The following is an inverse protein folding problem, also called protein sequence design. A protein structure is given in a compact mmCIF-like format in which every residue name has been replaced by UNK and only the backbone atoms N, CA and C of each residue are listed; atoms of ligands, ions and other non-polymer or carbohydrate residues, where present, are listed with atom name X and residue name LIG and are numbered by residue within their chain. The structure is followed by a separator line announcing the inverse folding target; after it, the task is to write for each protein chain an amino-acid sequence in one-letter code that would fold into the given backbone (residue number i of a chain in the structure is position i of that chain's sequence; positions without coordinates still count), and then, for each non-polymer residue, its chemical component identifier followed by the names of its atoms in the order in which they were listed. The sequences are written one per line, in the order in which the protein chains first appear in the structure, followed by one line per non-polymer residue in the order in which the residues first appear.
data_IF_916535045811
#
_entry.id   IF_916535045811
#
_cell.length_a   1.000
_cell.length_b   1.000
_cell.length_c   1.000
_cell.angle_alpha   90.00
_cell.angle_beta   90.00
_cell.angle_gamma   90.00
#
_symmetry.space_group_name_H-M   'P 1'
#
loop_
_entity.id
_entity.type
_entity.pdbx_description
1 polymer ?
#
# COMPACT_ATOMS: atom_id res chain seq x y z
N UNK A 1 4.85 1.89 54.06
CA UNK A 1 4.24 1.95 52.82
C UNK A 1 4.93 2.20 51.69
N UNK A 2 5.65 1.77 50.58
CA UNK A 2 6.11 2.05 49.45
C UNK A 2 4.98 1.83 48.35
N UNK A 3 4.44 2.66 47.55
CA UNK A 3 3.37 2.27 46.36
C UNK A 3 4.63 1.87 45.18
N UNK A 4 5.07 0.83 45.04
CA UNK A 4 5.14 0.74 43.26
C UNK A 4 4.47 1.21 42.07
N UNK A 5 4.58 2.18 42.09
CA UNK A 5 4.14 2.87 40.48
C UNK A 5 4.29 1.60 39.21
N UNK A 6 3.39 0.79 38.94
CA UNK A 6 3.81 0.23 37.64
C UNK A 6 3.62 1.50 36.64
N UNK A 7 4.77 1.64 35.92
CA UNK A 7 4.73 1.85 34.60
C UNK A 7 4.26 1.21 33.44
N UNK A 8 3.15 0.96 32.74
CA UNK A 8 2.67 -0.03 32.00
C UNK A 8 3.41 0.53 30.57
N UNK A 9 4.57 0.70 30.44
CA UNK A 9 4.92 0.99 29.01
C UNK A 9 4.14 -0.56 27.98
N UNK A 10 3.06 0.04 27.58
CA UNK A 10 2.48 -0.54 26.06
C UNK A 10 3.33 -0.22 25.24
N UNK A 11 4.19 -1.81 25.10
CA UNK A 11 5.13 -1.92 23.93
C UNK A 11 4.01 -1.60 22.71
N UNK A 12 4.28 -0.21 21.78
CA UNK A 12 3.10 -0.16 20.70
C UNK A 12 4.28 -1.42 19.86
N UNK A 13 3.19 -2.43 19.44
CA UNK A 13 4.19 -3.50 18.73
C UNK A 13 4.25 -2.60 17.09
N UNK A 14 5.35 -2.29 16.94
CA UNK A 14 5.34 -1.78 15.73
C UNK A 14 5.26 -2.46 14.35
N UNK A 15 4.44 -1.85 13.89
CA UNK A 15 3.81 -2.39 12.37
C UNK A 15 4.78 -2.78 11.25
N UNK A 16 5.09 -3.74 11.37
CA UNK A 16 6.27 -4.76 10.07
C UNK A 16 5.47 -3.81 8.56
N UNK A 17 4.53 -3.47 8.52
CA UNK A 17 4.42 -3.21 7.26
C UNK A 17 4.86 -1.65 6.95
N UNK A 18 4.54 -1.04 8.32
CA UNK A 18 5.20 0.53 8.31
C UNK A 18 6.82 0.24 7.91
N UNK A 19 7.65 -0.43 8.54
CA UNK A 19 8.78 -0.29 8.45
C UNK A 19 9.46 -1.12 7.11
N UNK A 20 8.70 -2.36 6.75
CA UNK A 20 9.37 -2.75 5.54
C UNK A 20 9.27 -1.43 4.32
N UNK A 21 7.91 -0.62 4.52
CA UNK A 21 7.32 0.67 3.56
C UNK A 21 8.73 1.67 3.79
N UNK A 22 8.72 1.99 5.14
CA UNK A 22 10.16 3.09 5.30
C UNK A 22 11.32 3.06 4.66
N UNK A 23 11.74 1.35 4.74
CA UNK A 23 13.13 1.04 4.40
C UNK A 23 12.85 1.23 2.92
N UNK A 24 11.75 0.79 2.15
CA UNK A 24 11.91 1.37 0.72
C UNK A 24 12.68 2.74 0.52
N UNK A 25 12.03 3.88 0.96
CA UNK A 25 12.73 5.03 0.88
C UNK A 25 14.31 5.46 1.05
N UNK A 26 14.92 4.21 1.14
CA UNK A 26 16.10 4.20 1.02
C UNK A 26 17.29 4.20 -0.37
N UNK A 27 16.28 3.47 -1.27
CA UNK A 27 16.64 3.29 -2.58
C UNK A 27 15.98 4.35 -3.49
N UNK A 28 16.68 4.63 -4.44
CA UNK A 28 15.98 5.85 -5.75
C UNK A 28 15.66 4.46 -6.28
N UNK A 29 14.37 4.94 -6.73
CA UNK A 29 13.45 4.22 -7.91
C UNK A 29 13.01 5.53 -8.69
N UNK A 30 13.40 5.03 -10.20
CA UNK A 30 12.83 5.75 -11.05
C UNK A 30 11.15 5.90 -11.35
N UNK A 31 10.38 6.48 -11.36
CA UNK A 31 8.99 5.91 -12.38
C UNK A 31 8.85 5.97 -13.34
N UNK A 32 8.39 4.31 -13.16
CA UNK A 32 8.49 3.91 -15.00
C UNK A 32 6.93 2.70 -14.52
N UNK A 33 5.89 3.66 -15.28
CA UNK A 33 4.78 3.02 -15.60
C UNK A 33 4.44 1.57 -16.30
N UNK A 34 5.49 1.60 -17.78
CA UNK A 34 6.00 0.76 -18.35
C UNK A 34 5.50 -1.05 -17.98
N UNK A 35 4.67 -1.69 -19.31
CA UNK A 35 4.41 -2.85 -18.92
C UNK A 35 5.95 -3.57 -18.95
N UNK A 36 5.95 -4.72 -18.00
CA UNK A 36 6.91 -5.57 -17.79
C UNK A 36 6.52 -7.21 -17.78
N UNK A 37 7.17 -8.19 -18.12
CA UNK A 37 7.13 -9.31 -18.33
C UNK A 37 8.43 -9.58 -17.40
N UNK A 38 7.32 -10.13 -15.88
CA UNK A 38 7.89 -10.58 -15.15
C UNK A 38 8.26 -12.01 -14.38
N UNK A 39 8.84 -12.74 -13.72
CA UNK A 39 8.80 -13.96 -12.97
C UNK A 39 7.28 -14.38 -12.54
N UNK A 40 6.87 -15.62 -12.04
CA UNK A 40 5.72 -15.94 -11.59
C UNK A 40 6.23 -17.34 -10.90
N UNK A 41 5.64 -17.23 -9.49
CA UNK A 41 5.51 -16.19 -8.50
C UNK A 41 6.50 -15.36 -8.00
N UNK A 42 6.57 -14.01 -7.50
CA UNK A 42 7.67 -13.30 -6.64
C UNK A 42 7.96 -12.66 -7.86
N UNK A 43 7.57 -12.40 -8.76
CA UNK A 43 8.14 -10.99 -10.31
C UNK A 43 8.00 -9.81 -9.42
N UNK A 44 9.47 -9.22 -9.50
CA UNK A 44 9.17 -7.39 -9.55
C UNK A 44 9.93 -7.06 -11.02
N UNK A 45 9.64 -5.84 -11.35
CA UNK A 45 10.04 -5.23 -12.07
C UNK A 45 11.55 -4.48 -11.96
N UNK A 46 12.44 -4.04 -12.73
CA UNK A 46 13.79 -3.73 -12.23
C UNK A 46 13.88 -2.96 -10.83
N UNK A 47 14.71 -3.40 -10.36
CA UNK A 47 14.91 -2.77 -8.88
C UNK A 47 14.93 -1.08 -8.65
N UNK A 48 15.26 -0.86 -9.56
CA UNK A 48 15.77 0.90 -9.94
C UNK A 48 14.23 1.58 -10.38
N UNK A 49 13.00 0.58 -10.94
CA UNK A 49 11.68 1.39 -11.46
C UNK A 49 10.63 0.75 -10.81
N UNK A 50 9.94 1.74 -10.86
CA UNK A 50 8.67 1.20 -9.79
C UNK A 50 7.25 2.50 -9.89
N UNK A 51 6.27 2.31 -9.90
CA UNK A 51 4.85 3.14 -9.64
C UNK A 51 4.40 3.01 -7.95
N UNK A 52 3.44 4.06 -7.84
CA UNK A 52 2.77 3.53 -6.31
C UNK A 52 2.29 2.23 -5.83
N UNK A 53 1.74 1.13 -7.10
CA UNK A 53 1.59 -0.08 -6.48
C UNK A 53 2.72 -0.82 -5.87
N UNK A 54 4.02 -0.52 -7.10
CA UNK A 54 5.37 -1.56 -6.73
C UNK A 54 5.88 -1.25 -5.15
N UNK A 55 5.54 0.16 -4.35
CA UNK A 55 5.73 0.22 -3.01
C UNK A 55 5.28 -0.79 -2.40
N UNK A 56 3.92 -0.94 -2.71
CA UNK A 56 2.79 -1.56 -1.78
C UNK A 56 3.26 -3.12 -1.75
N UNK A 57 3.61 -3.58 -3.12
CA UNK A 57 4.02 -5.08 -3.60
C UNK A 57 5.69 -4.91 -2.48
N UNK A 58 6.35 -4.54 -2.58
CA UNK A 58 7.81 -4.71 -1.92
C UNK A 58 7.58 -4.83 -0.74
N UNK A 59 6.87 -3.51 0.11
CA UNK A 59 6.69 -3.51 1.14
C UNK A 59 6.34 -5.00 2.05
N UNK A 60 5.50 -5.66 0.92
CA UNK A 60 4.75 -6.69 1.40
C UNK A 60 5.80 -8.23 1.22
N UNK A 61 6.27 -7.93 0.38
CA UNK A 61 7.34 -9.11 -0.06
C UNK A 61 8.13 -9.30 0.97
N UNK A 62 8.85 -7.74 1.62
CA UNK A 62 9.49 -7.70 2.88
C UNK A 62 9.04 -8.28 4.12
N UNK A 63 7.93 -8.65 4.17
CA UNK A 63 6.92 -9.65 4.85
C UNK A 63 6.83 -11.13 4.67
N UNK A 64 7.45 -11.51 3.29
CA UNK A 64 6.99 -12.94 2.93
C UNK A 64 5.91 -13.10 2.24
N UNK A 65 4.96 -11.91 2.10
CA UNK A 65 3.80 -12.02 1.05
C UNK A 65 4.04 -11.34 -0.11
N UNK A 66 3.33 -12.15 -1.13
CA UNK A 66 3.29 -12.27 -2.60
C UNK A 66 2.03 -11.79 -2.99
N UNK A 67 1.96 -10.49 -2.82
CA UNK A 67 1.06 -9.95 -3.65
C UNK A 67 0.62 -10.28 -5.28
N UNK A 68 1.78 -10.17 -6.12
CA UNK A 68 1.75 -10.50 -7.43
C UNK A 68 0.23 -12.11 -7.31
N UNK A 69 1.21 -13.35 -6.96
CA UNK A 69 0.91 -14.56 -6.88
C UNK A 69 -1.05 -14.22 -6.04
N UNK A 70 -1.19 -13.85 -4.81
CA UNK A 70 -2.40 -13.38 -4.23
C UNK A 70 -3.53 -12.78 -4.87
N UNK A 71 -3.43 -11.92 -5.80
CA UNK A 71 -4.37 -10.93 -6.68
C UNK A 71 -4.20 -11.98 -7.76
N UNK A 72 -3.53 -12.15 -8.58
CA UNK A 72 -3.64 -13.01 -9.69
C UNK A 72 -4.50 -14.00 -9.03
N UNK A 73 -4.34 -14.74 -8.09
CA UNK A 73 -4.97 -16.49 -8.11
C UNK A 73 -6.28 -15.63 -7.41
N UNK A 74 -6.24 -14.81 -6.64
CA UNK A 74 -8.06 -14.19 -6.33
C UNK A 74 -9.14 -13.74 -7.56
N UNK A 75 -8.37 -13.44 -8.82
CA UNK A 75 -8.57 -12.95 -9.86
C UNK A 75 -9.07 -14.04 -10.65
N UNK A 76 -8.41 -15.36 -11.01
CA UNK A 76 -8.53 -16.62 -11.90
C UNK A 76 -10.10 -16.84 -11.50
N UNK A 77 -10.25 -17.11 -9.70
CA UNK A 77 -11.40 -17.20 -9.38
C UNK A 77 -12.65 -16.33 -9.38
N UNK A 78 -12.23 -15.55 -9.53
CA UNK A 78 -13.43 -14.07 -9.17
C UNK A 78 -13.05 -13.14 -10.62
N UNK A 79 -12.57 -13.46 -11.06
CA UNK A 79 -12.78 -12.16 -12.54
C UNK A 79 -14.04 -11.66 -12.46
N UNK A 80 -15.15 -11.57 -12.48
CA UNK A 80 -16.50 -11.25 -13.02
C UNK A 80 -16.10 -9.71 -11.83
N UNK A 81 -15.30 -9.93 -10.85
CA UNK A 81 -15.68 -8.95 -9.40
C UNK A 81 -14.78 -7.91 -9.79
N UNK A 82 -13.43 -8.09 -10.43
CA UNK A 82 -12.53 -7.06 -10.91
C UNK A 82 -13.04 -6.34 -12.11
N UNK A 83 -12.42 -4.34 -11.66
CA UNK A 83 -12.72 -3.92 -12.49
C UNK A 83 -12.22 -4.30 -14.14
N UNK A 84 -13.24 -4.36 -14.69
CA UNK A 84 -12.56 -4.22 -16.76
C UNK A 84 -12.19 -3.07 -17.42
N UNK A 85 -11.25 -2.37 -16.37
CA UNK A 85 -11.02 -1.35 -17.10
C UNK A 85 -9.61 -2.14 -18.31
N UNK A 86 -9.70 -0.87 -18.78
CA UNK A 86 -8.47 -1.28 -20.03
C UNK A 86 -9.10 -2.99 -21.02
N UNK A 87 -10.43 -2.72 -21.08
CA UNK A 87 -10.63 -3.86 -21.56
C UNK A 87 -10.38 -5.45 -21.67
N UNK A 88 -10.00 -5.34 -20.80
CA UNK A 88 -9.48 -6.80 -19.75
C UNK A 88 -10.54 -7.93 -19.89
N UNK A 89 -10.02 -9.00 -20.76
CA UNK A 89 -11.07 -10.21 -21.33
C UNK A 89 -10.53 -10.93 -20.41
N UNK A 90 -9.20 -11.37 -19.55
CA UNK A 90 -8.66 -12.14 -18.72
C UNK A 90 -7.42 -11.88 -18.16
N UNK A 91 -7.30 -12.62 -16.96
CA UNK A 91 -6.04 -12.19 -15.82
C UNK A 91 -4.69 -12.02 -16.40
N UNK A 92 -3.40 -11.10 -15.93
CA UNK A 92 -3.05 -11.02 -16.78
C UNK A 92 -1.73 -11.15 -15.51
N UNK A 93 -0.67 -11.94 -15.52
CA UNK A 93 0.03 -12.13 -14.02
C UNK A 93 1.27 -10.98 -13.97
N UNK A 94 1.51 -10.60 -15.12
CA UNK A 94 2.64 -9.31 -15.20
C UNK A 94 1.55 -7.91 -14.53
N UNK A 95 0.44 -7.78 -14.63
CA UNK A 95 0.31 -6.40 -14.42
C UNK A 95 -0.82 -6.49 -13.12
N UNK A 96 -1.77 -8.05 -13.42
CA UNK A 96 -3.02 -7.64 -12.27
C UNK A 96 -2.56 -7.10 -11.17
N UNK A 97 -1.82 -7.38 -10.51
CA UNK A 97 -1.08 -6.40 -8.84
C UNK A 97 -1.20 -5.19 -9.20
N UNK A 98 -0.30 -4.64 -10.65
CA UNK A 98 0.29 -3.44 -10.80
C UNK A 98 -0.71 -2.56 -11.04
N UNK A 99 -2.48 -2.85 -10.25
CA UNK A 99 -3.59 -1.85 -11.20
C UNK A 99 -3.54 -1.34 -9.60
N UNK A 100 -3.72 -0.21 -9.23
CA UNK A 100 -4.49 0.48 -7.82
C UNK A 100 -6.22 -0.27 -7.39
N UNK A 101 -6.98 -0.24 -8.77
CA UNK A 101 -8.47 -0.72 -8.90
C UNK A 101 -8.27 -2.29 -8.66
N UNK A 102 -7.26 -3.41 -9.00
CA UNK A 102 -7.25 -4.24 -8.18
C UNK A 102 -6.98 -4.76 -7.16
N UNK A 103 -5.97 -3.91 -6.53
CA UNK A 103 -5.23 -3.90 -5.33
C UNK A 103 -6.66 -3.38 -4.31
N UNK A 104 -7.19 -2.39 -4.59
CA UNK A 104 -8.69 -2.51 -4.10
C UNK A 104 -9.75 -3.10 -3.98
N UNK A 105 -9.96 -4.11 -5.03
CA UNK A 105 -11.05 -4.92 -4.71
C UNK A 105 -10.32 -6.05 -4.36
N UNK A 106 -9.05 -6.50 -4.49
CA UNK A 106 -8.50 -7.46 -3.73
C UNK A 106 -8.55 -7.27 -2.02
N UNK A 107 -8.24 -6.40 -1.56
CA UNK A 107 -7.82 -5.88 0.15
C UNK A 107 -9.50 -5.69 0.13
N UNK A 108 -10.39 -5.13 -0.34
CA UNK A 108 -11.90 -5.26 0.18
C UNK A 108 -12.23 -6.68 0.09
N UNK A 109 -11.76 -7.39 -0.29
CA UNK A 109 -12.05 -9.48 -1.15
C UNK A 109 -11.81 -9.91 0.43
N UNK A 110 -10.18 -9.38 0.83
CA UNK A 110 -9.07 -10.80 1.79
C UNK A 110 -8.76 -9.76 2.56
N UNK A 111 -9.04 -8.48 3.00
CA UNK A 111 -8.34 -7.82 4.02
C UNK A 111 -9.85 -7.31 4.68
N UNK A 112 -9.39 -6.30 5.87
CA UNK A 112 -9.77 -5.27 6.41
C UNK A 112 -10.23 -3.81 5.75
N UNK A 113 -11.76 -3.50 5.41
CA UNK A 113 -12.12 -2.24 4.98
C UNK A 113 -12.63 -1.39 5.95
N UNK A 114 -11.53 -0.35 6.54
CA UNK A 114 -11.99 0.91 7.37
C UNK A 114 -12.54 1.85 6.52
N UNK A 115 -12.77 3.25 7.52
CA UNK A 115 -13.76 4.46 7.36
C UNK A 115 -12.89 5.25 6.47
N UNK A 116 -13.59 5.79 5.29
CA UNK A 116 -12.77 7.22 4.79
C UNK A 116 -13.19 8.29 5.78
N UNK A 117 -12.57 8.62 6.62
CA UNK A 117 -12.94 9.50 7.13
C UNK A 117 -11.87 11.01 6.90
N UNK A 118 -12.39 12.13 7.42
CA UNK A 118 -11.00 13.17 7.25
C UNK A 118 -10.60 13.34 9.03
N UNK A 119 -10.66 12.22 9.83
CA UNK A 119 -10.17 12.39 11.56
C UNK A 119 -8.59 11.57 11.00
N UNK A 120 -7.70 12.37 10.81
CA UNK A 120 -6.50 11.93 10.96
C UNK A 120 -5.93 10.48 11.63
N UNK A 121 -6.66 10.23 13.07
CA UNK A 121 -6.78 9.32 14.08
C UNK A 121 -7.05 7.98 13.58
N UNK A 122 -7.80 7.62 12.22
CA UNK A 122 -8.63 6.69 12.02
C UNK A 122 -7.26 6.32 10.71
N UNK A 123 -6.21 6.60 10.57
CA UNK A 123 -5.39 6.31 10.47
C UNK A 123 -3.84 5.61 10.57
N UNK A 124 -3.48 4.39 10.95
CA UNK A 124 -2.37 3.76 11.81
C UNK A 124 -1.62 3.12 10.80
N UNK A 125 -0.34 3.47 11.78
CA UNK A 125 0.69 2.68 10.50
C UNK A 125 0.59 1.12 10.34
N UNK A 126 0.79 1.33 8.84
CA UNK A 126 0.80 -0.13 8.29
C UNK A 126 -0.96 -0.15 7.91
N UNK A 127 -1.60 0.48 7.68
CA UNK A 127 -3.05 1.11 6.76
C UNK A 127 -2.66 1.35 5.39
N UNK A 128 -3.35 0.90 4.34
CA UNK A 128 -3.18 1.28 2.84
C UNK A 128 -4.34 1.87 2.51
N UNK A 129 -3.76 2.91 1.77
CA UNK A 129 -4.66 4.25 1.95
C UNK A 129 -4.69 4.57 -0.22
N UNK A 130 -5.51 4.42 -0.38
CA UNK A 130 -6.19 4.77 -1.92
C UNK A 130 -6.44 6.20 -2.19
N UNK A 131 -6.56 6.87 -3.65
CA UNK A 131 -6.61 7.85 -3.71
C UNK A 131 -7.35 8.68 -4.62
N UNK A 132 -7.88 9.08 -5.49
CA UNK A 132 -7.78 9.35 -6.55
C UNK A 132 -7.20 10.80 -6.84
N UNK A 133 -6.02 11.15 -7.64
CA UNK A 133 -5.80 12.57 -8.05
C UNK A 133 -6.06 13.31 -8.76
N UNK A 134 -7.61 13.13 -9.23
CA UNK A 134 -8.33 14.10 -9.94
C UNK A 134 -8.16 12.94 -11.19
N UNK A 135 -9.61 13.41 -12.08
CA UNK A 135 -9.24 12.80 -13.57
C UNK A 135 -9.58 11.54 -13.51
N UNK A 136 -10.20 10.47 -12.42
CA UNK A 136 -9.76 9.08 -12.12
C UNK A 136 -8.65 8.05 -12.21
N UNK A 137 -7.17 9.26 -12.06
CA UNK A 137 -5.93 8.68 -11.78
C UNK A 137 -6.10 8.05 -10.63
N UNK A 138 -6.21 6.92 -9.90
CA UNK A 138 -5.96 6.48 -8.69
C UNK A 138 -4.87 6.00 -8.41
N UNK A 139 -4.29 6.09 -7.14
CA UNK A 139 -3.06 6.37 -6.33
C UNK A 139 -3.43 5.22 -5.24
N UNK A 140 -1.84 4.72 -4.43
CA UNK A 140 -1.82 4.24 -3.48
C UNK A 140 -0.78 4.17 -2.42
N UNK A 141 -0.58 4.42 -1.61
CA UNK A 141 0.45 4.14 0.03
C UNK A 141 0.20 3.84 0.63
N UNK A 142 1.11 3.49 1.89
CA UNK A 142 1.00 2.76 3.36
C UNK A 142 1.28 3.73 4.09
N UNK A 143 0.42 3.73 5.28
CA UNK A 143 0.23 4.87 6.68
C UNK A 143 2.00 4.56 7.33
N UNK A 144 2.70 5.35 7.73
CA UNK A 144 3.83 4.48 8.62
C UNK A 144 4.27 5.45 9.62
N UNK A 145 4.73 4.87 10.65
CA UNK A 145 5.03 5.38 11.97
C UNK A 145 6.11 6.20 12.17
N UNK A 146 5.74 7.06 11.03
CA UNK A 146 6.49 8.56 11.27
C UNK A 146 5.53 9.72 11.26
N UNK A 147 5.59 10.61 12.06
CA UNK A 147 4.36 11.25 12.27
C UNK A 147 5.12 13.03 11.19
N UNK A 148 4.04 13.78 11.21
CA UNK A 148 4.37 15.36 10.59
C UNK A 148 5.04 15.51 11.57
N UNK A 149 5.75 17.15 11.57
CA UNK A 149 6.08 17.66 11.80
C UNK A 149 5.24 18.22 13.00
N UNK A 150 4.29 18.77 13.03
CA UNK A 150 3.22 19.02 13.86
C UNK A 150 2.63 17.74 14.83
N UNK A 151 2.88 16.55 14.59
CA UNK A 151 2.89 15.64 15.50
C UNK A 151 1.16 14.91 14.97
N UNK A 152 0.55 16.23 13.87
CA UNK A 152 -1.24 16.04 14.03
C UNK A 152 -1.33 14.13 13.16
N UNK A 153 -0.67 13.61 12.41
CA UNK A 153 -0.96 12.36 11.70
C UNK A 153 0.62 11.96 11.25
N UNK A 154 -0.15 10.89 10.65
CA UNK A 154 1.10 9.91 10.39
C UNK A 154 1.73 10.61 8.59
N UNK A 155 2.55 10.14 8.36
CA UNK A 155 3.24 10.42 6.97
C UNK A 155 2.93 8.88 6.18
N UNK A 156 2.86 8.99 4.86
CA UNK A 156 2.95 8.02 3.73
C UNK A 156 4.12 7.87 2.78
N UNK A 157 4.24 6.47 2.37
CA UNK A 157 5.23 6.19 1.99
C UNK A 157 4.83 5.84 0.64
N UNK A 158 4.70 6.42 -0.58
CA UNK A 158 4.59 6.02 -1.69
C UNK A 158 5.29 6.51 -3.08
N UNK A 159 4.84 6.54 -4.29
CA UNK A 159 5.71 6.70 -5.29
C UNK A 159 5.03 7.71 -6.29
N UNK A 160 4.39 9.00 -6.46
CA UNK A 160 3.81 9.88 -7.40
C UNK A 160 4.40 10.40 -8.11
N UNK A 161 5.53 10.10 -9.10
CA UNK A 161 6.43 10.34 -10.08
C UNK A 161 8.14 10.51 -9.39
N UNK A 162 7.92 10.97 -8.07
CA UNK A 162 9.45 11.52 -7.08
C UNK A 162 10.56 10.43 -6.78
N UNK A 163 9.80 8.94 -7.00
CA UNK A 163 10.49 7.55 -6.49
C UNK A 163 9.62 7.22 -5.64
N UNK A 164 10.47 6.11 -4.59
CA UNK A 164 9.94 5.99 -3.14
C UNK A 164 10.10 6.90 -2.09
N UNK A 165 9.18 7.53 -1.80
CA UNK A 165 9.14 8.53 -0.77
C UNK A 165 8.37 8.87 0.12
N UNK A 166 8.74 9.49 1.29
CA UNK A 166 7.95 9.76 2.79
C UNK A 166 7.00 11.34 2.88
N UNK A 167 6.14 11.38 2.54
CA UNK A 167 5.46 12.37 2.19
C UNK A 167 4.35 12.32 3.42
N UNK A 168 4.32 13.85 3.60
CA UNK A 168 2.44 14.67 4.65
C UNK A 168 1.93 14.64 3.27
N UNK A 169 0.83 13.73 2.46
CA UNK A 169 -0.30 13.99 1.48
C UNK A 169 -1.28 12.80 1.96
N UNK A 170 -1.84 12.64 2.98
CA UNK A 170 -2.67 11.70 3.62
C UNK A 170 -4.19 12.40 2.76
N UNK A 171 -4.07 13.89 3.32
CA UNK A 171 -5.58 14.38 2.91
C UNK A 171 -5.39 15.67 1.77
N UNK A 172 -3.95 14.93 1.27
CA UNK A 172 -4.01 16.28 -0.22
C UNK A 172 -5.04 16.02 -1.60
N UNK A 173 -5.37 14.42 -1.42
CA UNK A 173 -6.29 14.01 -2.24
C UNK A 173 -8.03 13.22 -2.14
N UNK A 174 -8.98 13.24 -2.79
CA UNK A 174 -9.97 12.27 -2.63
C UNK A 174 -9.28 11.15 -2.25
N UNK A 175 -9.46 10.75 -0.70
CA UNK A 175 -9.12 8.99 -0.14
C UNK A 175 -10.39 8.42 -0.94
N UNK A 176 -10.34 7.38 -1.42
CA UNK A 176 -11.20 6.23 -1.85
C UNK A 176 -11.02 4.97 -1.82
N UNK A 177 -9.78 4.38 -0.96
CA UNK A 177 -9.84 3.22 -0.18
C UNK A 177 -9.22 3.71 1.08
N UNK A 178 -9.60 2.84 2.31
CA UNK A 178 -8.48 2.66 3.50
C UNK A 178 -8.77 1.13 3.59
N UNK A 179 -8.08 0.57 3.74
CA UNK A 179 -7.74 -0.93 4.23
C UNK A 179 -6.50 -1.32 5.22
N UNK A 180 -6.75 -2.42 6.01
CA UNK A 180 -5.21 -3.56 6.51
C UNK A 180 -5.50 -4.86 5.58
N UNK A 181 -4.30 -5.33 5.89
CA UNK A 181 -4.34 -6.60 5.32
C UNK A 181 -2.71 -7.66 5.60
N UNK A 182 -3.33 -8.29 6.47
CA UNK A 182 -1.74 -9.42 7.33
C UNK A 182 -0.64 -8.34 7.96
N UNK A 183 -0.79 -7.35 7.93
CA UNK A 183 0.03 -6.67 9.19
C UNK A 183 0.44 -6.40 10.75
#
# INVERSE_FOLDING_TARGET
LFFFVKLSFSQIKENRLSIAALELTKYKVTYDPSYFSISYPNGDVPSDKGVCTDVVIRAYRKLGIDLQKEVHEDMLKNFSLYPKVWGLKRTDKNIDHRRVPNLMTFFSRKGTVSIKSKKSEDYIPGDIVCWNLHGGITHIGIVVNKKTKDNKRYMIVHNIGNGQVLEDCLFDFKIIGHYSYKN
#
